data_IF_445675457147
#
_entry.id   IF_445675457147
#
_cell.length_a   1.000
_cell.length_b   1.000
_cell.length_c   1.000
_cell.angle_alpha   90.00
_cell.angle_beta   90.00
_cell.angle_gamma   90.00
#
_symmetry.space_group_name_H-M   'P 1'
#
loop_
_entity.id
_entity.type
_entity.pdbx_description
1 polymer ?
#
# COMPACT_ATOMS: atom_id res chain seq x y z
N UNK A 1 -30.49 18.31 -60.40
CA UNK A 1 -29.54 17.69 -59.69
C UNK A 1 -29.53 17.86 -57.38
N UNK A 2 -29.66 17.16 -56.68
CA UNK A 2 -29.32 17.43 -55.52
C UNK A 2 -27.92 17.84 -55.26
N UNK A 3 -27.40 18.30 -54.49
CA UNK A 3 -25.88 18.53 -54.18
C UNK A 3 -25.99 18.21 -52.41
N UNK A 4 -26.15 17.59 -51.81
CA UNK A 4 -25.70 17.22 -50.52
C UNK A 4 -24.43 17.58 -49.98
N UNK A 5 -25.01 18.49 -48.63
CA UNK A 5 -24.19 18.87 -47.68
C UNK A 5 -22.98 17.68 -46.83
N UNK A 6 -21.93 18.09 -46.97
CA UNK A 6 -21.05 18.00 -45.59
C UNK A 6 -20.08 18.88 -44.81
N UNK A 7 -20.89 19.42 -43.58
CA UNK A 7 -19.81 20.17 -42.82
C UNK A 7 -19.00 19.25 -42.24
N UNK A 8 -17.57 19.13 -42.25
CA UNK A 8 -16.77 18.66 -41.90
C UNK A 8 -16.79 19.11 -39.98
N UNK A 9 -17.57 18.49 -39.38
CA UNK A 9 -17.09 18.62 -37.93
C UNK A 9 -15.68 18.48 -37.56
N UNK A 10 -14.68 19.74 -37.05
CA UNK A 10 -13.58 19.44 -36.42
C UNK A 10 -13.70 19.09 -34.98
N UNK A 11 -13.52 17.75 -35.05
CA UNK A 11 -13.37 16.80 -34.22
C UNK A 11 -12.04 17.67 -32.72
N UNK A 12 -12.57 18.84 -31.73
CA UNK A 12 -12.18 18.91 -31.00
C UNK A 12 -11.33 18.30 -29.59
N UNK A 13 -10.35 17.58 -29.75
CA UNK A 13 -9.49 16.56 -29.04
C UNK A 13 -9.44 17.51 -27.70
N UNK A 14 -10.67 16.61 -26.96
CA UNK A 14 -10.42 17.28 -25.27
C UNK A 14 -9.32 16.69 -25.00
N UNK A 15 -8.88 17.89 -24.54
CA UNK A 15 -7.47 17.20 -23.83
C UNK A 15 -7.92 16.30 -22.38
N UNK A 16 -7.08 15.34 -22.07
CA UNK A 16 -7.24 14.51 -21.46
C UNK A 16 -6.39 15.61 -19.99
N UNK A 17 -6.90 15.86 -19.41
CA UNK A 17 -6.40 16.11 -17.98
C UNK A 17 -5.95 15.35 -17.35
N UNK A 18 -4.80 14.46 -17.44
CA UNK A 18 -3.79 14.07 -16.49
C UNK A 18 -4.16 14.43 -15.14
N UNK A 19 -5.34 14.01 -14.77
CA UNK A 19 -5.75 14.56 -12.72
C UNK A 19 -4.32 13.88 -11.85
N UNK A 20 -3.64 14.25 -11.47
CA UNK A 20 -2.83 13.49 -11.51
C UNK A 20 -2.93 13.46 -9.74
N UNK A 21 -3.79 12.17 -9.11
CA UNK A 21 -4.16 12.53 -7.76
C UNK A 21 -2.76 11.97 -6.78
N UNK A 22 -2.14 12.38 -5.74
CA UNK A 22 -1.52 12.43 -4.92
C UNK A 22 -1.37 10.85 -4.62
N UNK A 23 0.19 10.54 -4.88
CA UNK A 23 0.83 9.15 -4.27
C UNK A 23 1.19 9.47 -2.83
N UNK A 24 0.43 8.50 -2.00
CA UNK A 24 0.69 8.53 -0.53
C UNK A 24 1.16 7.30 -0.01
N UNK A 25 2.14 7.28 0.49
CA UNK A 25 3.31 6.42 0.89
C UNK A 25 2.96 6.34 2.55
N UNK A 26 2.71 5.01 2.91
CA UNK A 26 2.25 5.14 4.45
C UNK A 26 3.59 4.23 5.02
N UNK A 27 3.87 4.86 6.38
CA UNK A 27 5.30 3.83 7.13
C UNK A 27 4.55 3.83 8.24
N UNK A 28 4.56 2.43 8.96
CA UNK A 28 4.06 1.87 10.62
C UNK A 28 5.32 1.81 11.27
N UNK A 29 6.01 2.61 11.74
CA UNK A 29 7.32 2.01 12.56
C UNK A 29 6.65 1.64 13.96
N UNK A 30 8.17 0.16 14.22
CA UNK A 30 7.65 0.06 15.88
C UNK A 30 5.97 -0.12 16.05
N UNK A 31 5.37 0.40 17.19
CA UNK A 31 3.89 0.19 16.83
C UNK A 31 3.26 0.54 16.11
N UNK A 32 3.82 1.57 15.54
CA UNK A 32 3.00 1.85 13.82
C UNK A 32 2.34 0.79 13.08
N UNK A 33 3.04 -0.30 13.20
CA UNK A 33 2.28 -1.69 12.39
C UNK A 33 0.84 -1.71 12.75
N UNK A 34 0.74 -1.65 14.17
CA UNK A 34 -0.67 -1.99 14.47
C UNK A 34 -1.60 -1.06 13.78
N UNK A 35 -1.02 0.47 13.94
CA UNK A 35 -2.16 1.26 12.80
C UNK A 35 -2.11 0.84 11.47
N UNK A 36 -1.12 0.49 10.67
CA UNK A 36 -1.40 0.38 9.40
C UNK A 36 -1.79 -1.19 9.21
N UNK A 37 -2.27 -2.16 10.12
CA UNK A 37 -3.21 -3.03 10.11
C UNK A 37 -4.27 -2.71 10.17
N UNK A 38 -5.10 -1.74 11.19
CA UNK A 38 -6.05 -1.49 10.56
C UNK A 38 -6.34 -0.55 9.14
N UNK A 39 -5.39 0.13 8.86
CA UNK A 39 -5.64 0.71 7.05
C UNK A 39 -5.97 -0.22 6.24
N UNK A 40 -4.70 -0.78 6.45
CA UNK A 40 -4.81 -2.04 5.49
C UNK A 40 -6.15 -2.80 5.33
N UNK A 41 -6.76 -2.84 6.29
CA UNK A 41 -7.92 -3.46 6.92
C UNK A 41 -9.27 -2.65 5.73
N UNK A 42 -9.09 -1.39 6.84
CA UNK A 42 -10.02 -0.77 6.20
C UNK A 42 -10.01 -0.12 4.56
N UNK A 43 -8.39 -0.27 4.10
CA UNK A 43 -8.46 -0.62 2.29
C UNK A 43 -8.58 -1.85 1.67
N UNK A 44 -8.88 -2.96 1.96
CA UNK A 44 -9.18 -4.10 1.88
C UNK A 44 -10.67 -4.01 2.08
N UNK A 45 -11.62 -3.40 2.63
CA UNK A 45 -13.12 -3.29 3.03
C UNK A 45 -13.48 -2.00 2.02
N UNK A 46 -12.55 -1.08 1.54
CA UNK A 46 -13.09 -0.05 0.81
C UNK A 46 -13.69 -0.21 -0.46
N UNK A 47 -14.55 0.25 -1.31
CA UNK A 47 -15.54 0.23 -2.49
C UNK A 47 -14.22 1.17 -2.92
N UNK A 48 -14.11 0.76 -4.67
CA UNK A 48 -13.50 1.05 -5.64
C UNK A 48 -14.58 2.81 -5.75
N UNK A 49 -14.58 3.75 -5.66
CA UNK A 49 -15.31 4.56 -5.50
C UNK A 49 -15.18 4.90 -6.93
N UNK A 50 -15.97 5.33 -7.69
CA UNK A 50 -16.05 6.57 -8.71
C UNK A 50 -15.74 7.51 -7.71
N UNK A 51 -14.44 8.25 -8.40
CA UNK A 51 -14.13 9.64 -8.16
C UNK A 51 -15.21 10.06 -8.71
N UNK A 52 -15.96 10.61 -7.81
CA UNK A 52 -17.20 11.66 -8.45
C UNK A 52 -16.53 13.03 -8.69
N UNK A 53 -17.29 13.05 -9.90
CA UNK A 53 -16.33 14.24 -10.87
C UNK A 53 -17.08 15.87 -9.96
N UNK A 54 -16.14 15.93 -9.08
CA UNK A 54 -15.96 17.07 -8.57
C UNK A 54 -15.44 17.97 -9.61
N UNK A 55 -15.91 18.95 -10.35
CA UNK A 55 -15.72 20.07 -11.24
C UNK A 55 -15.52 20.55 -10.51
N UNK A 56 -14.15 21.56 -10.71
CA UNK A 56 -13.36 22.52 -9.84
C UNK A 56 -12.91 22.07 -8.39
N UNK A 57 -12.45 21.08 -8.41
CA UNK A 57 -11.42 20.55 -7.11
C UNK A 57 -9.48 21.33 -7.55
N UNK A 58 -9.45 22.42 -7.24
CA UNK A 58 -8.27 22.73 -6.62
C UNK A 58 -7.40 21.46 -6.14
N UNK A 59 -6.08 21.54 -6.79
CA UNK A 59 -4.85 20.26 -6.43
C UNK A 59 -4.26 20.40 -5.14
N UNK A 60 -5.57 19.39 -4.21
CA UNK A 60 -5.16 19.55 -2.86
C UNK A 60 -4.51 18.31 -2.47
N UNK A 61 -3.08 18.86 -2.05
CA UNK A 61 -2.20 17.73 -1.79
C UNK A 61 -2.54 16.54 -1.19
N UNK A 62 -3.56 17.16 0.04
CA UNK A 62 -3.77 16.08 1.33
C UNK A 62 -5.11 15.70 1.01
N UNK A 63 -5.72 13.93 0.95
CA UNK A 63 -6.87 13.79 0.75
C UNK A 63 -8.08 14.66 2.13
N UNK A 64 -9.23 14.75 1.47
CA UNK A 64 -9.93 15.78 2.33
C UNK A 64 -11.06 14.34 3.16
N UNK A 65 -10.95 13.78 2.31
CA UNK A 65 -12.06 12.35 2.73
C UNK A 65 -11.65 10.85 2.95
N UNK A 66 -11.88 10.14 3.55
CA UNK A 66 -11.25 8.56 4.01
C UNK A 66 -11.16 7.27 2.32
N UNK A 67 -11.92 8.41 1.40
CA UNK A 67 -12.32 7.26 0.15
C UNK A 67 -11.03 8.34 -0.66
N UNK A 68 -10.44 8.99 -0.17
CA UNK A 68 -9.46 9.56 -1.15
C UNK A 68 -8.26 9.71 -0.93
N UNK A 69 -8.38 9.46 0.84
CA UNK A 69 -7.13 8.64 1.15
C UNK A 69 -6.92 7.14 0.82
N UNK A 70 -7.76 6.57 1.15
CA UNK A 70 -7.03 4.93 0.99
C UNK A 70 -7.10 4.50 -1.05
N UNK A 71 -7.84 5.61 -1.48
CA UNK A 71 -7.29 5.52 -3.10
C UNK A 71 -6.17 5.82 -3.59
N UNK A 72 -5.26 6.86 -2.66
CA UNK A 72 -4.30 7.34 -2.92
C UNK A 72 -2.99 6.45 -2.57
N UNK A 73 -3.47 5.67 -1.95
CA UNK A 73 -2.31 4.61 -1.36
C UNK A 73 -2.03 4.06 -2.56
N UNK A 74 -0.25 4.13 -2.56
CA UNK A 74 0.39 3.26 -3.48
C UNK A 74 1.18 2.30 -2.72
N UNK A 75 2.04 2.82 -1.57
CA UNK A 75 3.24 1.93 -0.62
C UNK A 75 2.29 1.62 0.71
N UNK A 76 2.68 1.00 1.11
CA UNK A 76 2.45 0.37 2.36
C UNK A 76 3.70 -0.25 3.23
N UNK A 77 4.30 0.60 4.44
CA UNK A 77 5.80 0.38 4.68
C UNK A 77 5.97 -0.42 6.01
N UNK A 78 5.64 -1.92 6.11
CA UNK A 78 5.91 -2.11 7.56
C UNK A 78 7.65 -1.76 8.32
N UNK A 79 8.17 -1.16 9.19
CA UNK A 79 9.02 -0.48 9.48
C UNK A 79 9.51 -1.26 10.54
N UNK A 80 10.06 -2.31 11.12
CA UNK A 80 10.69 -2.99 12.25
C UNK A 80 9.51 -2.97 13.13
N UNK A 81 8.09 -3.10 12.69
CA UNK A 81 7.38 -3.83 13.47
C UNK A 81 7.29 -4.30 14.49
N UNK A 82 7.13 -3.92 16.03
CA UNK A 82 6.61 -5.17 17.24
C UNK A 82 6.05 -4.40 17.90
N UNK A 83 5.27 -5.73 18.78
CA UNK A 83 4.60 -5.85 19.99
C UNK A 83 5.07 -6.80 21.08
N UNK A 84 4.45 -6.42 22.57
CA UNK A 84 4.41 -7.29 23.37
C UNK A 84 3.70 -8.06 23.36
N UNK A 85 3.17 -8.28 22.35
CA UNK A 85 2.00 -9.10 22.14
C UNK A 85 1.63 -9.64 20.60
N UNK A 86 0.53 -10.24 20.51
CA UNK A 86 0.16 -11.17 18.77
C UNK A 86 -0.27 -9.50 18.32
N UNK A 87 -0.40 -9.56 17.28
CA UNK A 87 -0.79 -8.78 16.36
C UNK A 87 -0.24 -7.47 15.89
N UNK A 88 1.31 -7.84 15.61
CA UNK A 88 2.16 -7.24 14.95
C UNK A 88 2.20 -7.13 13.38
N UNK A 89 1.87 -7.93 13.06
CA UNK A 89 1.30 -8.04 11.35
C UNK A 89 0.06 -8.55 10.87
N UNK A 90 -0.30 -8.29 10.09
CA UNK A 90 -1.83 -9.21 9.94
C UNK A 90 -1.74 -10.51 9.02
N UNK A 91 -2.52 -11.39 9.60
CA UNK A 91 -2.87 -12.85 9.42
C UNK A 91 -3.96 -13.13 8.58
N UNK A 92 -4.57 -12.06 8.44
CA UNK A 92 -6.08 -12.44 7.91
C UNK A 92 -6.00 -12.29 6.21
N UNK A 93 -6.52 -13.73 6.00
CA UNK A 93 -6.39 -13.71 4.32
C UNK A 93 -7.43 -12.96 3.72
N UNK A 94 -8.41 -12.84 3.94
CA UNK A 94 -9.95 -12.11 3.44
C UNK A 94 -9.39 -10.82 3.25
N UNK A 95 -8.27 -10.12 3.84
CA UNK A 95 -8.47 -8.69 4.01
C UNK A 95 -7.20 -8.52 2.25
N UNK A 96 -6.45 -9.66 2.20
CA UNK A 96 -5.29 -9.85 1.02
C UNK A 96 -6.35 -10.05 -0.41
N UNK A 97 -7.20 -10.71 0.11
CA UNK A 97 -7.74 -11.46 -0.80
C UNK A 97 -8.86 -10.03 -1.77
N UNK A 98 -9.47 -9.17 -0.97
CA UNK A 98 -9.96 -8.12 -1.19
C UNK A 98 -9.13 -7.17 -2.13
N UNK A 99 -8.13 -6.89 -1.43
CA UNK A 99 -7.00 -6.08 -1.68
C UNK A 99 -6.70 -6.46 -3.09
N UNK A 100 -6.79 -8.08 -3.56
CA UNK A 100 -6.60 -8.24 -4.96
C UNK A 100 -7.69 -8.19 -5.88
N UNK A 101 -8.81 -8.50 -5.44
CA UNK A 101 -9.88 -8.17 -6.20
C UNK A 101 -9.99 -6.66 -6.29
N UNK A 102 -9.90 -5.62 -5.37
CA UNK A 102 -10.20 -4.72 -5.89
C UNK A 102 -8.74 -4.06 -6.63
N UNK A 103 -7.81 -4.37 -6.74
CA UNK A 103 -6.59 -4.20 -7.70
C UNK A 103 -7.02 -4.62 -9.21
N UNK A 104 -7.63 -5.56 -9.25
CA UNK A 104 -8.11 -6.38 -10.33
C UNK A 104 -9.39 -5.70 -11.51
N UNK A 105 -9.96 -5.01 -10.40
CA UNK A 105 -11.37 -4.20 -10.67
C UNK A 105 -10.84 -2.95 -10.87
N UNK A 106 -9.77 -2.41 -11.03
CA UNK A 106 -9.28 -1.44 -11.92
C UNK A 106 -8.29 -0.33 -10.40
N UNK A 107 -8.86 -0.49 -8.80
CA UNK A 107 -7.49 0.11 -8.47
C UNK A 107 -6.12 0.31 -8.78
N UNK A 108 -5.34 1.21 -8.68
CA UNK A 108 -3.99 1.76 -8.87
C UNK A 108 -3.29 0.35 -8.38
N UNK A 109 -1.98 0.41 -8.62
CA UNK A 109 -1.32 -0.56 -8.56
C UNK A 109 -0.74 -0.09 -6.88
N UNK A 110 -0.09 -0.87 -5.80
CA UNK A 110 -0.50 -1.26 -4.83
C UNK A 110 1.20 -1.70 -4.25
N UNK A 111 1.84 -1.45 -2.81
CA UNK A 111 3.34 -2.12 -3.38
C UNK A 111 3.21 -2.27 -1.45
N UNK A 112 3.32 -3.36 -1.28
CA UNK A 112 3.90 -3.75 0.27
C UNK A 112 5.44 -3.99 0.69
N UNK A 113 5.74 -3.37 1.56
CA UNK A 113 7.25 -3.53 1.63
C UNK A 113 7.64 -3.90 3.29
N UNK A 114 7.91 -5.05 3.93
CA UNK A 114 8.51 -5.17 5.19
C UNK A 114 10.11 -5.36 5.41
N UNK A 115 10.02 -4.33 5.98
CA UNK A 115 11.30 -3.45 6.22
C UNK A 115 11.72 -4.45 8.07
N UNK A 116 12.58 -5.05 8.43
CA UNK A 116 12.90 -5.67 10.05
C UNK A 116 14.54 -5.81 10.05
N UNK A 117 15.04 -5.53 11.69
CA UNK A 117 15.93 -5.98 11.63
C UNK A 117 16.13 -7.32 12.36
N UNK A 118 17.21 -7.66 13.00
CA UNK A 118 17.60 -8.98 13.46
C UNK A 118 16.69 -8.81 15.29
N UNK A 119 16.84 -7.88 15.79
CA UNK A 119 16.19 -6.91 16.65
C UNK A 119 14.67 -7.75 17.03
N UNK A 120 13.71 -7.41 15.55
CA UNK A 120 12.54 -7.73 15.39
C UNK A 120 12.24 -9.47 15.21
N UNK A 121 12.85 -9.45 13.76
CA UNK A 121 12.70 -10.63 13.55
C UNK A 121 13.55 -12.13 13.85
N UNK A 122 14.50 -11.97 14.62
CA UNK A 122 14.92 -12.65 15.57
C UNK A 122 14.82 -13.28 16.94
N UNK A 123 13.86 -12.21 17.51
CA UNK A 123 14.10 -12.39 18.77
C UNK A 123 12.77 -13.56 19.35
N UNK A 124 13.43 -14.59 19.54
CA UNK A 124 13.06 -15.45 20.41
C UNK A 124 12.18 -15.75 21.46
N UNK A 125 12.00 -14.81 22.50
CA UNK A 125 11.00 -14.42 23.28
C UNK A 125 9.51 -13.72 22.79
N UNK A 126 9.79 -13.19 21.67
CA UNK A 126 8.85 -12.65 20.23
C UNK A 126 8.58 -13.12 19.47
N UNK A 127 8.16 -14.78 19.39
CA UNK A 127 8.20 -15.32 18.07
C UNK A 127 7.29 -14.98 17.25
N UNK A 128 6.25 -14.58 18.08
CA UNK A 128 5.00 -14.63 16.85
C UNK A 128 5.19 -13.23 16.06
N UNK A 129 5.80 -12.64 16.31
CA UNK A 129 6.39 -11.49 15.13
C UNK A 129 6.77 -11.66 14.29
N UNK A 130 7.58 -13.11 13.87
CA UNK A 130 8.51 -13.48 12.88
C UNK A 130 7.17 -13.92 12.43
N UNK A 131 6.69 -15.00 13.21
CA UNK A 131 5.60 -15.98 12.49
C UNK A 131 4.29 -15.15 11.99
N UNK A 132 4.31 -14.21 12.06
CA UNK A 132 3.29 -13.39 12.09
C UNK A 132 3.47 -12.70 10.95
N UNK A 133 4.91 -11.90 10.27
CA UNK A 133 5.39 -11.46 9.11
C UNK A 133 5.82 -12.67 8.75
N UNK A 134 6.02 -13.62 7.97
CA UNK A 134 6.04 -14.28 7.77
C UNK A 134 4.68 -14.86 7.27
N UNK A 135 3.80 -15.11 8.10
CA UNK A 135 2.40 -15.66 7.26
C UNK A 135 1.75 -14.19 6.55
N UNK A 136 2.42 -13.05 6.81
CA UNK A 136 1.75 -11.76 5.81
C UNK A 136 2.54 -11.64 5.01
N UNK A 137 3.68 -12.18 4.60
CA UNK A 137 4.53 -12.39 3.27
C UNK A 137 3.50 -13.03 2.28
N UNK A 138 3.46 -14.73 3.37
CA UNK A 138 2.65 -15.63 2.21
C UNK A 138 2.14 -15.31 1.55
N UNK A 139 0.83 -14.69 2.46
CA UNK A 139 -0.30 -14.35 1.90
C UNK A 139 -0.84 -12.99 0.87
N UNK A 140 0.29 -12.24 1.26
CA UNK A 140 0.67 -11.41 0.01
C UNK A 140 1.21 -11.73 -1.18
N UNK A 141 2.10 -12.70 -0.66
CA UNK A 141 3.01 -13.01 -2.22
C UNK A 141 1.44 -14.48 -2.73
N UNK A 142 0.91 -15.03 -2.15
CA UNK A 142 -0.19 -15.63 -2.50
C UNK A 142 -1.38 -14.49 -3.49
N UNK A 143 -2.00 -13.24 -2.80
CA UNK A 143 -2.21 -12.75 -3.52
C UNK A 143 -1.91 -11.98 -4.87
N UNK A 144 -0.41 -11.45 -4.36
CA UNK A 144 0.23 -10.79 -5.82
C UNK A 144 0.32 -11.64 -6.79
N UNK A 145 0.39 -13.12 -6.64
CA UNK A 145 0.25 -13.93 -8.15
C UNK A 145 -0.74 -13.72 -8.71
N UNK A 146 -1.95 -13.65 -8.55
CA UNK A 146 -3.45 -13.35 -8.35
C UNK A 146 -3.73 -12.02 -9.11
N UNK A 147 -3.00 -10.62 -8.87
CA UNK A 147 -3.15 -9.39 -9.17
C UNK A 147 -2.93 -9.23 -10.42
N UNK A 148 -2.61 -10.01 -11.65
CA UNK A 148 -1.29 -9.42 -13.34
C UNK A 148 -0.15 -8.29 -12.38
N UNK A 149 0.24 -8.67 -11.65
CA UNK A 149 1.43 -7.66 -11.04
C UNK A 149 1.04 -6.36 -10.62
N UNK A 150 -0.09 -6.17 -10.24
CA UNK A 150 -0.95 -4.90 -9.67
C UNK A 150 -0.77 -4.69 -8.13
N UNK A 151 -0.07 -5.69 -7.47
CA UNK A 151 0.28 -6.38 -6.38
C UNK A 151 1.42 -6.43 -5.98
N UNK A 152 2.55 -5.07 -5.35
CA UNK A 152 4.08 -6.03 -5.48
C UNK A 152 4.46 -6.04 -4.04
N UNK A 153 4.90 -7.21 -3.45
CA UNK A 153 5.90 -7.58 -2.23
C UNK A 153 6.77 -7.43 -2.37
N UNK A 154 7.73 -6.64 -1.27
CA UNK A 154 8.84 -6.92 -1.32
C UNK A 154 9.37 -6.77 0.45
N UNK A 155 10.71 -7.48 0.49
CA UNK A 155 10.96 -7.68 2.17
C UNK A 155 12.80 -7.41 2.41
N UNK A 156 13.22 -6.56 3.23
CA UNK A 156 14.15 -5.69 3.43
C UNK A 156 14.55 -6.02 4.67
N UNK A 157 15.34 -7.10 5.00
CA UNK A 157 16.34 -7.44 5.95
C UNK A 157 17.46 -6.57 6.50
N UNK A 158 17.73 -5.92 7.42
CA UNK A 158 18.65 -4.83 7.47
C UNK A 158 19.36 -5.53 8.80
N UNK A 159 20.90 -4.85 8.37
CA UNK A 159 21.76 -5.66 9.40
C UNK A 159 22.17 -6.94 10.11
N UNK A 160 21.93 -7.33 8.90
CA UNK A 160 21.84 -9.24 9.14
C UNK A 160 23.04 -9.52 9.61
N UNK A 161 24.29 -9.15 9.55
CA UNK A 161 26.01 -9.03 10.37
C UNK A 161 25.73 -8.51 11.94
N UNK A 162 24.92 -7.75 11.84
CA UNK A 162 25.45 -7.14 13.40
C UNK A 162 24.28 -8.17 14.55
N UNK A 163 24.87 -7.98 15.85
CA UNK A 163 24.10 -8.83 17.10
C UNK A 163 22.56 -8.10 17.50
N UNK A 164 21.40 -8.33 17.39
CA UNK A 164 20.32 -7.95 18.08
C UNK A 164 20.27 -7.02 19.35
N UNK A 165 19.89 -5.77 18.92
CA UNK A 165 20.28 -4.86 19.87
C UNK A 165 18.98 -3.18 19.68
N UNK A 166 18.73 -2.46 20.62
CA UNK A 166 18.20 -1.43 20.40
C UNK A 166 18.01 -0.44 20.15
N UNK A 167 19.52 -0.36 19.80
CA UNK A 167 20.01 0.98 18.53
C UNK A 167 19.29 0.30 17.39
N UNK A 168 19.57 -0.67 16.76
CA UNK A 168 19.16 -1.20 15.56
C UNK A 168 17.72 -0.72 15.22
N UNK A 169 16.95 -0.79 16.06
CA UNK A 169 15.32 -0.54 15.82
C UNK A 169 15.11 0.89 15.23
N UNK A 170 15.92 1.88 15.90
CA UNK A 170 16.04 3.27 15.35
C UNK A 170 16.91 3.23 14.31
N UNK A 171 18.38 2.71 14.25
CA UNK A 171 18.96 2.72 12.90
C UNK A 171 17.92 2.30 11.80
N UNK A 172 17.22 1.59 11.58
CA UNK A 172 16.53 1.66 10.56
C UNK A 172 16.17 2.67 9.95
N UNK A 173 15.89 3.56 10.71
CA UNK A 173 15.06 4.55 10.19
C UNK A 173 15.69 5.46 9.15
N UNK A 174 17.07 5.60 9.57
CA UNK A 174 18.16 6.28 8.83
C UNK A 174 18.78 4.95 7.53
N UNK A 175 18.48 3.73 7.49
CA UNK A 175 18.79 3.56 6.84
C UNK A 175 17.74 2.80 5.64
N UNK A 176 16.61 3.73 5.72
CA UNK A 176 15.05 3.20 4.87
C UNK A 176 15.41 3.33 3.57
N UNK A 177 15.62 2.43 2.93
CA UNK A 177 15.10 2.45 1.37
C UNK A 177 13.53 2.55 1.45
N UNK A 178 13.10 3.90 0.70
CA UNK A 178 11.72 4.07 0.09
C UNK A 178 11.97 3.99 -1.48
N UNK A 179 12.48 3.72 -2.20
CA UNK A 179 12.85 3.92 -3.26
C UNK A 179 12.45 2.37 -3.76
#
# INVERSE_FOLDING_TARGET
>A
MQVKKIISERQVDTPSCCFHQPKTIILGFSKGGTVLNQIVTELGFADIGSNVNSVDEEISIVPQTKEALLNSISEIHYVDVGLNSTGAYLTNHDVFERISKRLIQGARKLRFVLHGTPRQWTDEQRDWIRKEKDKMLLLLELEASKSKGKLEVLSRYYFADKLPNMQMHFEIIESLDVS
#
